data_IF_770843531722
#
_entry.id   IF_770843531722
#
_cell.length_a   1.000
_cell.length_b   1.000
_cell.length_c   1.000
_cell.angle_alpha   90.00
_cell.angle_beta   90.00
_cell.angle_gamma   90.00
#
_symmetry.space_group_name_H-M   'P 1'
#
loop_
_entity.id
_entity.type
_entity.pdbx_description
1 polymer ?
#
# COMPACT_ATOMS: atom_id res chain seq x y z
N UNK A 1 4.35 -0.69 -4.98
CA UNK A 1 5.49 -0.37 -3.97
C UNK A 1 6.52 -0.95 -3.80
N UNK A 2 7.76 -0.28 -4.28
CA UNK A 2 8.67 -1.31 -3.53
C UNK A 2 9.65 -0.99 -1.96
N UNK A 3 9.09 0.33 -1.81
CA UNK A 3 9.61 0.72 -0.33
C UNK A 3 8.36 1.46 0.30
N UNK A 4 7.77 0.66 1.56
CA UNK A 4 7.72 -0.41 2.14
C UNK A 4 7.59 -1.25 1.12
N UNK A 5 8.07 -2.58 1.13
CA UNK A 5 7.40 -3.38 0.28
C UNK A 5 5.93 -4.32 0.45
N UNK A 6 5.96 -3.83 -0.57
CA UNK A 6 3.86 -4.12 -0.39
C UNK A 6 3.71 -5.74 -0.62
N UNK A 7 2.59 -6.38 -0.32
CA UNK A 7 2.57 -7.67 0.01
C UNK A 7 2.45 -8.51 -1.57
N UNK A 8 2.30 -8.19 -2.60
CA UNK A 8 2.64 -8.72 -3.55
C UNK A 8 4.12 -8.64 -4.20
N UNK A 9 5.02 -7.55 -3.67
CA UNK A 9 6.27 -7.73 -4.05
C UNK A 9 7.26 -7.93 -2.96
N UNK A 10 7.25 -7.83 -1.86
CA UNK A 10 8.13 -8.62 -0.89
C UNK A 10 8.63 -9.70 -0.84
N UNK A 11 8.11 -10.93 -1.04
CA UNK A 11 8.48 -12.33 -1.43
C UNK A 11 9.48 -12.43 -2.54
N UNK A 12 9.59 -11.61 -3.41
CA UNK A 12 11.17 -10.79 -4.64
C UNK A 12 12.15 -10.76 -3.53
N UNK A 13 12.13 -10.16 -2.06
CA UNK A 13 13.33 -9.84 -2.02
C UNK A 13 13.91 -10.90 -1.19
N UNK A 14 15.72 -11.09 -0.67
CA UNK A 14 16.41 -12.02 0.03
C UNK A 14 16.08 -12.54 1.18
N UNK A 15 15.66 -11.77 1.90
CA UNK A 15 14.76 -11.92 3.77
C UNK A 15 13.74 -12.57 3.41
N UNK A 16 12.33 -12.50 2.44
CA UNK A 16 11.54 -12.36 2.91
C UNK A 16 10.68 -14.35 2.09
N UNK A 17 11.64 -14.82 1.75
CA UNK A 17 11.60 -16.42 0.99
C UNK A 17 10.27 -17.02 1.06
N UNK A 18 9.90 -16.93 2.18
CA UNK A 18 8.92 -17.52 2.87
C UNK A 18 7.35 -16.94 2.53
N UNK A 19 7.32 -15.94 1.80
CA UNK A 19 6.42 -15.29 1.36
C UNK A 19 6.36 -15.67 -0.31
N UNK A 20 5.30 -16.00 -1.35
CA UNK A 20 5.48 -16.47 -2.25
C UNK A 20 5.61 -15.34 -3.40
N UNK A 21 5.90 -15.52 -4.64
CA UNK A 21 5.97 -14.34 -5.61
C UNK A 21 5.00 -14.29 -6.04
N UNK A 22 4.36 -12.66 -5.92
CA UNK A 22 3.53 -12.68 -6.91
C UNK A 22 3.85 -11.90 -8.16
N UNK A 23 3.80 -12.52 -9.52
CA UNK A 23 4.73 -12.38 -10.78
C UNK A 23 3.84 -11.03 -11.35
N UNK A 24 2.58 -10.91 -10.87
CA UNK A 24 1.74 -9.57 -11.47
C UNK A 24 1.41 -8.70 -10.38
N UNK A 25 2.57 -8.40 -9.60
CA UNK A 25 2.72 -7.50 -8.51
C UNK A 25 2.65 -5.96 -8.97
N UNK A 26 2.72 -5.98 -10.01
CA UNK A 26 2.61 -4.39 -10.88
C UNK A 26 1.34 -4.33 -11.37
N UNK A 27 0.12 -5.22 -11.34
CA UNK A 27 -1.04 -5.09 -11.98
C UNK A 27 -2.19 -5.06 -11.15
N UNK A 28 -1.98 -4.72 -9.81
CA UNK A 28 -2.79 -4.42 -8.83
C UNK A 28 -4.12 -3.27 -8.92
N UNK A 29 -4.79 -3.06 -9.71
CA UNK A 29 -5.81 -2.46 -10.56
C UNK A 29 -7.25 -2.98 -9.83
N UNK A 30 -7.54 -3.34 -8.72
CA UNK A 30 -9.01 -4.12 -8.13
C UNK A 30 -9.76 -4.74 -9.45
N UNK A 31 -9.09 -5.46 -10.44
CA UNK A 31 -10.16 -5.70 -11.41
C UNK A 31 -10.52 -4.93 -12.61
N UNK A 32 -9.99 -3.81 -12.50
CA UNK A 32 -9.70 -3.00 -13.63
C UNK A 32 -10.94 -1.94 -13.72
N UNK A 33 -11.05 -0.90 -14.22
CA UNK A 33 -12.30 0.53 -14.78
C UNK A 33 -13.68 -0.32 -14.31
N UNK A 34 -13.77 -1.08 -15.23
CA UNK A 34 -15.02 -1.57 -15.44
C UNK A 34 -15.88 -1.76 -13.69
N UNK A 35 -14.76 -2.47 -13.14
CA UNK A 35 -15.01 -3.06 -11.75
C UNK A 35 -14.74 -1.73 -10.95
N UNK A 36 -14.21 -1.18 -11.01
CA UNK A 36 -13.87 0.17 -10.26
C UNK A 36 -14.82 1.35 -10.58
N UNK A 37 -15.74 1.28 -11.79
CA UNK A 37 -16.49 2.39 -11.98
C UNK A 37 -17.61 3.08 -11.15
N UNK A 38 -17.83 1.86 -10.65
CA UNK A 38 -19.02 1.49 -9.22
C UNK A 38 -18.68 2.26 -8.20
N UNK A 39 -17.28 2.34 -7.68
CA UNK A 39 -16.81 2.76 -6.44
C UNK A 39 -16.24 1.96 -5.54
N UNK A 40 -16.52 0.41 -6.42
CA UNK A 40 -16.10 -0.86 -5.36
C UNK A 40 -14.75 -1.13 -5.81
N UNK A 41 -14.28 -1.51 -4.43
CA UNK A 41 -12.74 -2.26 -4.83
C UNK A 41 -11.92 -2.85 -3.74
N UNK A 42 -11.26 -3.75 -3.47
CA UNK A 42 -10.75 -4.51 -2.81
C UNK A 42 -9.58 -3.30 -1.82
N UNK A 43 -9.39 -3.45 -0.96
CA UNK A 43 -8.35 -3.00 0.30
C UNK A 43 -7.24 -2.41 -0.03
N UNK A 44 -6.14 -3.53 -0.50
CA UNK A 44 -5.17 -3.80 -1.30
C UNK A 44 -4.96 -4.38 -2.66
N UNK A 45 -5.84 -4.09 -3.81
CA UNK A 45 -5.59 -4.00 -4.83
C UNK A 45 -6.44 -5.16 -5.76
N UNK A 46 -6.72 -6.20 -5.16
CA UNK A 46 -7.84 -7.16 -5.48
C UNK A 46 -9.14 -6.38 -5.72
N UNK A 47 -10.51 -7.17 -7.13
CA UNK A 47 -11.05 -7.47 -7.05
C UNK A 47 -12.09 -7.17 -5.89
N UNK A 48 -12.99 -6.48 -5.99
CA UNK A 48 -14.16 -6.36 -5.17
C UNK A 48 -14.86 -7.81 -4.76
N UNK A 49 -15.26 -8.09 -5.85
CA UNK A 49 -15.93 -9.44 -6.10
C UNK A 49 -14.31 -10.89 -6.16
N UNK A 50 -14.53 -11.18 -5.36
CA UNK A 50 -13.44 -12.43 -5.48
C UNK A 50 -12.60 -12.83 -3.92
N UNK A 51 -11.25 -13.32 -4.16
CA UNK A 51 -10.25 -13.55 -3.10
C UNK A 51 -9.39 -12.71 -3.49
N UNK A 52 -9.43 -12.52 -2.08
CA UNK A 52 -8.51 -10.71 -1.25
C UNK A 52 -7.20 -11.56 -1.34
N UNK A 53 -6.47 -11.97 -2.00
CA UNK A 53 -4.96 -12.46 -1.96
C UNK A 53 -3.90 -11.27 -1.01
N UNK A 54 -4.26 -10.48 -1.67
CA UNK A 54 -3.18 -9.25 -0.95
C UNK A 54 -4.14 -8.51 0.37
N UNK A 55 -4.60 -9.30 1.20
CA UNK A 55 -5.50 -8.40 2.20
C UNK A 55 -4.87 -9.28 3.13
N UNK A 56 -4.66 -8.78 4.34
CA UNK A 56 -4.51 -9.21 5.58
C UNK A 56 -5.23 -11.01 5.90
N UNK A 57 -4.12 -11.96 6.13
CA UNK A 57 -4.60 -13.05 6.02
C UNK A 57 -4.86 -14.07 4.61
N UNK A 58 -4.40 -13.21 3.36
CA UNK A 58 -4.42 -13.85 1.85
C UNK A 58 -2.92 -14.35 1.69
N UNK A 59 -3.08 -14.64 0.67
CA UNK A 59 -1.55 -15.68 0.11
C UNK A 59 -0.32 -14.68 0.52
N UNK A 60 -0.60 -13.50 -0.34
CA UNK A 60 0.44 -12.33 -0.04
C UNK A 60 0.44 -11.83 1.28
N UNK A 61 -0.67 -11.47 2.12
CA UNK A 61 -0.62 -10.61 3.49
C UNK A 61 -0.44 -11.56 4.80
N UNK A 62 0.53 -12.34 4.53
CA UNK A 62 1.09 -13.14 5.53
C UNK A 62 1.32 -12.58 6.83
N UNK A 63 1.49 -11.67 7.23
CA UNK A 63 1.10 -11.46 8.65
C UNK A 63 0.61 -12.17 10.03
N UNK A 64 -0.57 -12.81 9.65
CA UNK A 64 -1.18 -13.60 10.87
C UNK A 64 -0.52 -14.68 10.97
N UNK A 65 0.60 -15.43 9.95
CA UNK A 65 1.16 -16.25 10.06
C UNK A 65 2.43 -16.64 10.02
N UNK A 66 3.05 -15.59 9.48
CA UNK A 66 4.44 -15.24 9.96
C UNK A 66 5.03 -13.88 10.82
N UNK A 67 4.00 -13.25 11.32
CA UNK A 67 4.56 -12.44 12.31
C UNK A 67 5.80 -10.96 11.49
N UNK A 68 6.52 -10.98 12.69
CA UNK A 68 7.75 -10.14 12.35
C UNK A 68 8.13 -10.59 11.02
N UNK A 69 8.33 -11.63 10.55
CA UNK A 69 8.51 -11.90 8.94
C UNK A 69 7.98 -11.55 7.85
N UNK A 70 7.08 -11.15 7.93
CA UNK A 70 5.84 -10.57 6.90
C UNK A 70 6.54 -8.73 6.54
N UNK A 71 7.10 -8.45 8.08
CA UNK A 71 7.25 -7.11 8.39
C UNK A 71 8.28 -6.35 7.13
N UNK A 72 8.34 -5.66 6.24
CA UNK A 72 8.93 -4.78 4.99
C UNK A 72 9.82 -3.87 5.80
N UNK A 73 9.17 -3.10 6.54
CA UNK A 73 9.98 -2.27 7.35
C UNK A 73 9.84 -1.93 8.92
N UNK A 74 10.29 -1.22 9.52
CA UNK A 74 10.21 -0.43 11.07
C UNK A 74 10.36 1.05 11.32
N UNK A 75 9.96 1.53 11.57
CA UNK A 75 10.08 3.22 11.66
C UNK A 75 9.31 3.79 13.35
N UNK A 76 10.02 4.63 13.53
CA UNK A 76 9.58 5.17 14.77
C UNK A 76 8.33 6.19 14.78
N UNK A 77 7.52 6.15 15.59
CA UNK A 77 6.62 7.54 15.51
C UNK A 77 6.45 8.87 15.23
N UNK A 78 5.82 9.15 14.40
CA UNK A 78 6.49 10.69 13.52
C UNK A 78 7.07 10.91 12.46
N UNK A 79 7.84 9.63 12.54
CA UNK A 79 8.71 9.70 11.18
C UNK A 79 8.01 10.27 9.95
N UNK A 80 9.49 11.05 9.29
CA UNK A 80 9.08 11.23 7.90
C UNK A 80 9.66 10.09 6.80
N UNK A 81 9.11 8.85 6.29
CA UNK A 81 9.89 7.98 5.66
C UNK A 81 9.69 8.31 4.30
N UNK A 82 10.83 7.59 3.54
CA UNK A 82 10.73 7.56 2.45
C UNK A 82 9.87 6.32 1.88
N UNK A 83 9.11 6.72 0.81
CA UNK A 83 8.00 5.77 0.20
C UNK A 83 8.43 5.40 -1.79
N UNK A 84 8.68 4.40 -2.01
CA UNK A 84 9.36 4.22 -3.19
C UNK A 84 8.27 3.42 -4.06
N UNK A 85 7.82 4.18 -5.29
CA UNK A 85 6.83 3.20 -6.64
C UNK A 85 7.40 3.08 -7.36
N UNK A 86 7.59 1.91 -8.08
CA UNK A 86 8.16 1.72 -9.11
C UNK A 86 6.85 1.31 -10.18
N UNK A 87 6.66 2.51 -11.31
CA UNK A 87 6.02 3.05 -12.04
C UNK A 87 6.43 1.70 -13.55
N UNK A 88 5.76 1.19 -13.57
CA UNK A 88 6.07 0.23 -14.77
C UNK A 88 5.13 0.65 -15.90
N UNK A 89 3.87 1.46 -15.94
CA UNK A 89 3.07 2.37 -16.97
C UNK A 89 2.43 3.26 -16.46
N UNK A 90 3.04 4.41 -17.04
CA UNK A 90 2.56 5.89 -16.45
C UNK A 90 0.98 6.33 -16.74
N UNK A 91 0.26 6.40 -16.01
CA UNK A 91 -1.27 6.82 -16.05
C UNK A 91 -1.47 8.21 -15.81
N UNK A 92 -0.49 9.06 -15.76
CA UNK A 92 -0.80 10.52 -15.19
C UNK A 92 -1.15 10.54 -13.92
N UNK A 93 -2.17 10.98 -13.48
CA UNK A 93 -2.68 11.53 -12.43
C UNK A 93 -1.98 11.23 -11.07
N UNK A 94 -2.39 11.16 -9.79
CA UNK A 94 -1.88 11.10 -8.43
C UNK A 94 -1.81 9.93 -7.54
N UNK A 95 -0.38 10.03 -6.59
CA UNK A 95 -0.59 9.14 -5.50
C UNK A 95 -0.95 9.64 -4.20
N UNK A 96 -1.63 8.84 -3.43
CA UNK A 96 -1.91 9.13 -2.05
C UNK A 96 -1.58 7.74 -1.31
N UNK A 97 -1.68 8.41 -0.16
CA UNK A 97 -1.18 6.78 1.11
C UNK A 97 -1.81 7.00 2.06
N UNK A 98 -2.24 5.99 2.96
CA UNK A 98 -2.63 5.73 4.27
C UNK A 98 -1.87 5.27 5.27
N UNK A 99 -2.68 4.90 6.40
CA UNK A 99 -1.60 4.34 7.39
C UNK A 99 -3.26 3.65 8.09
N UNK A 100 -3.26 2.31 8.35
CA UNK A 100 -4.07 1.71 9.31
C UNK A 100 -3.44 0.81 10.30
N UNK A 101 -3.39 1.35 11.53
CA UNK A 101 -2.88 0.45 12.54
C UNK A 101 -4.28 -0.96 12.82
N UNK A 102 -3.52 -2.02 12.55
CA UNK A 102 -4.10 -2.96 13.59
C UNK A 102 -4.10 -4.10 14.28
N UNK A 103 -4.73 -4.11 15.54
CA UNK A 103 -4.24 -4.30 17.47
C UNK A 103 -4.47 -5.47 17.18
N UNK A 104 -5.07 -6.59 16.30
CA UNK A 104 -4.48 -8.16 16.64
C UNK A 104 -3.86 -8.96 15.38
N UNK A 105 -3.35 -9.92 15.80
CA UNK A 105 -2.74 -10.39 14.84
C UNK A 105 -3.14 -10.81 13.59
N UNK A 106 -4.85 -11.25 13.46
CA UNK A 106 -5.51 -11.78 12.97
C UNK A 106 -6.59 -10.59 12.16
N UNK A 107 -6.16 -9.22 12.50
CA UNK A 107 -7.08 -8.24 12.38
C UNK A 107 -7.03 -8.16 11.00
N UNK A 108 -8.30 -7.53 10.36
CA UNK A 108 -8.35 -6.96 8.48
C UNK A 108 -8.01 -5.44 8.67
N UNK A 109 -7.70 -4.61 7.34
CA UNK A 109 -7.74 -3.75 7.09
C UNK A 109 -8.98 -3.47 6.46
N UNK A 110 -9.54 -2.29 6.33
CA UNK A 110 -10.75 -2.03 6.13
C UNK A 110 -10.97 -0.20 5.55
N UNK A 111 -11.56 -0.17 4.49
CA UNK A 111 -11.32 1.20 3.78
C UNK A 111 -11.56 2.08 4.64
N UNK A 112 -12.08 2.39 5.99
CA UNK A 112 -12.23 3.26 6.65
C UNK A 112 -11.25 3.33 7.57
N UNK A 113 -10.46 2.30 7.95
CA UNK A 113 -9.35 2.30 8.82
C UNK A 113 -7.90 3.53 8.53
N UNK A 114 -8.11 3.81 6.76
CA UNK A 114 -6.70 4.29 6.34
C UNK A 114 -7.02 5.53 6.99
N UNK A 115 -5.69 6.91 7.95
CA UNK A 115 -6.07 7.57 8.01
C UNK A 115 -5.07 8.56 6.54
N UNK A 116 -5.33 9.06 6.04
CA UNK A 116 -4.13 9.55 5.18
C UNK A 116 -3.08 10.34 5.60
N UNK A 117 -2.01 10.04 4.76
CA UNK A 117 -0.56 10.40 5.28
C UNK A 117 -0.71 11.91 4.05
N UNK A 118 0.64 12.91 5.13
CA UNK A 118 0.72 13.92 4.23
C UNK A 118 2.32 14.25 4.09
N UNK A 119 2.51 14.59 3.23
CA UNK A 119 4.15 14.89 2.50
C UNK A 119 4.34 15.87 4.07
N UNK A 120 5.79 16.18 4.07
CA UNK A 120 6.44 17.45 5.21
C UNK A 120 5.77 18.85 5.41
N UNK A 121 5.37 19.07 3.12
CA UNK A 121 4.76 20.12 3.27
C UNK A 121 3.33 20.56 3.25
N UNK A 122 2.75 19.47 4.11
CA UNK A 122 1.50 19.24 4.31
C UNK A 122 0.35 18.84 2.98
N UNK A 123 1.07 18.33 1.84
CA UNK A 123 0.13 18.09 0.58
C UNK A 123 0.22 16.49 0.97
N UNK A 124 -0.97 16.08 0.51
CA UNK A 124 -1.55 14.72 1.15
C UNK A 124 -1.50 13.65 -0.68
N UNK A 125 -1.72 14.57 -1.95
CA UNK A 125 -1.30 13.98 -2.87
C UNK A 125 -0.06 14.73 -3.66
N UNK A 126 0.58 13.01 -4.33
CA UNK A 126 1.62 13.72 -5.37
C UNK A 126 1.50 13.28 -6.78
N UNK A 127 1.57 14.20 -7.39
CA UNK A 127 1.19 14.19 -8.55
C UNK A 127 2.27 13.25 -9.88
N UNK A 128 1.79 12.20 -9.87
CA UNK A 128 2.79 11.74 -11.01
C UNK A 128 3.34 12.45 -12.17
N UNK A 129 4.84 12.69 -12.07
CA UNK A 129 5.63 13.34 -13.36
C UNK A 129 5.02 12.04 -14.24
N UNK A 130 5.64 12.56 -15.60
CA UNK A 130 6.11 11.48 -16.65
C UNK A 130 7.41 10.50 -16.82
N UNK A 131 6.84 9.09 -16.99
CA UNK A 131 8.06 8.46 -17.22
C UNK A 131 7.91 7.04 -16.38
N UNK A 132 8.14 6.10 -17.10
CA UNK A 132 8.40 4.39 -16.21
C UNK A 132 9.43 4.61 -15.31
N UNK A 133 9.58 4.54 -14.32
CA UNK A 133 10.67 4.17 -13.28
C UNK A 133 10.47 4.67 -11.77
N UNK A 134 11.54 4.35 -11.01
CA UNK A 134 11.16 4.48 -9.44
C UNK A 134 10.98 6.09 -9.25
N UNK A 135 10.00 6.37 -8.56
CA UNK A 135 9.70 7.56 -7.71
C UNK A 135 9.65 7.56 -6.54
N UNK A 136 10.38 8.14 -5.49
CA UNK A 136 10.56 8.15 -4.42
C UNK A 136 9.52 9.39 -3.63
N UNK A 137 8.96 9.58 -2.64
CA UNK A 137 8.65 10.18 -2.03
C UNK A 137 9.15 10.52 -0.60
N UNK A 138 8.34 11.64 0.04
CA UNK A 138 8.45 11.70 1.48
C UNK A 138 7.25 11.80 2.10
N UNK A 139 6.86 10.79 3.18
CA UNK A 139 5.70 11.02 3.67
C UNK A 139 5.92 10.97 5.38
N UNK A 140 5.09 11.65 6.44
CA UNK A 140 5.41 11.84 7.83
C UNK A 140 4.03 10.41 8.41
N UNK A 141 4.46 9.93 9.06
CA UNK A 141 3.82 8.92 9.90
C UNK A 141 2.89 9.60 11.03
N UNK A 142 1.66 9.51 11.80
CA UNK A 142 1.86 9.95 12.63
C UNK A 142 2.52 9.50 13.93
N UNK A 143 2.22 10.63 14.71
CA UNK A 143 3.62 10.68 16.05
C UNK A 143 3.01 9.75 17.04
N UNK A 144 1.44 9.83 17.27
CA UNK A 144 0.57 8.73 18.50
C UNK A 144 0.58 7.45 17.72
N UNK A 145 0.71 6.93 16.64
CA UNK A 145 0.65 5.71 16.38
C UNK A 145 2.20 4.76 16.64
N UNK A 146 1.73 3.48 17.03
CA UNK A 146 2.35 2.55 17.45
C UNK A 146 2.00 1.00 17.24
N UNK A 147 2.47 0.55 16.44
CA UNK A 147 2.14 -1.24 16.23
C UNK A 147 3.68 -2.24 15.98
N UNK A 148 3.33 -3.18 16.52
CA UNK A 148 4.74 -3.62 16.38
C UNK A 148 4.33 -5.47 17.45
N UNK A 149 4.53 -6.54 17.71
CA UNK A 149 4.72 -7.43 18.15
C UNK A 149 3.40 -8.17 17.51
N UNK A 150 2.00 -8.64 18.30
CA UNK A 150 1.45 -9.09 17.43
C UNK A 150 -0.18 -8.10 16.66
N UNK A 151 0.72 -6.39 16.96
CA UNK A 151 0.32 -5.66 16.45
C UNK A 151 1.05 -5.34 14.91
N UNK A 152 0.42 -4.71 14.31
CA UNK A 152 1.24 -4.05 12.53
C UNK A 152 0.63 -2.70 11.77
N UNK A 153 0.93 -2.35 11.19
CA UNK A 153 0.66 -1.08 10.58
C UNK A 153 0.61 -1.61 9.30
N UNK A 154 -0.68 -1.12 8.39
CA UNK A 154 -0.52 -1.10 6.93
C UNK A 154 -0.42 0.30 6.27
N UNK A 155 0.49 0.37 5.58
CA UNK A 155 0.78 1.33 4.89
C UNK A 155 -0.28 0.98 3.25
N UNK A 156 -1.09 1.89 3.03
CA UNK A 156 -1.85 1.98 1.51
C UNK A 156 -1.17 2.99 0.80
N UNK A 157 -0.66 2.17 -0.46
CA UNK A 157 -0.29 3.09 -1.62
C UNK A 157 -1.71 3.12 -2.16
N UNK A 158 -2.30 4.03 -3.19
CA UNK A 158 -3.48 4.38 -3.97
C UNK A 158 -2.68 5.18 -5.01
N UNK A 159 -2.86 4.43 -6.45
CA UNK A 159 -3.12 5.65 -7.57
C UNK A 159 -4.02 5.88 -8.38
N UNK A 160 -4.64 7.06 -8.68
CA UNK A 160 -5.64 7.49 -9.26
C UNK A 160 -5.09 7.96 -10.59
N UNK A 161 -5.42 7.28 -11.24
CA UNK A 161 -4.87 7.63 -13.18
C UNK A 161 -6.10 9.19 -13.46
N UNK A 162 -5.01 9.37 -14.28
CA UNK A 162 -5.57 10.97 -14.99
C UNK A 162 -5.51 10.88 -16.58
N UNK A 163 -5.49 9.97 -17.08
CA UNK A 163 -5.35 9.62 -18.61
C UNK A 163 -6.13 9.51 -19.57
N UNK A 164 -7.50 9.31 -18.93
CA UNK A 164 -8.89 8.82 -19.41
C UNK A 164 -9.42 10.60 -19.48
N UNK A 165 -9.18 11.71 -20.91
CA UNK A 165 -9.68 13.37 -20.56
C UNK A 165 -11.31 13.28 -20.60
N UNK A 166 -11.57 14.14 -19.93
CA UNK A 166 -13.01 14.51 -19.84
C UNK A 166 -13.74 13.46 -18.83
N UNK A 167 -13.00 12.56 -18.05
CA UNK A 167 -14.05 11.45 -16.95
C UNK A 167 -13.79 12.03 -15.85
N UNK A 168 -14.57 11.48 -14.81
CA UNK A 168 -14.48 11.64 -13.22
C UNK A 168 -13.31 10.64 -13.13
N UNK A 169 -13.06 11.02 -11.11
CA UNK A 169 -12.16 9.68 -11.10
C UNK A 169 -12.64 8.11 -11.02
N UNK A 170 -14.27 7.94 -10.87
CA UNK A 170 -14.49 6.86 -11.05
C UNK A 170 -14.67 6.03 -12.81
N UNK A 171 -14.04 7.04 -13.87
CA UNK A 171 -13.69 7.20 -15.37
C UNK A 171 -12.08 6.50 -15.51
N UNK A 172 -11.27 6.83 -14.00
CA UNK A 172 -10.20 6.81 -14.39
C UNK A 172 -9.76 5.02 -14.30
N UNK A 173 -8.42 4.42 -14.02
CA UNK A 173 -7.66 3.43 -13.78
C UNK A 173 -7.39 3.82 -12.37
N UNK A 174 -7.17 2.80 -11.86
CA UNK A 174 -6.66 2.80 -10.40
C UNK A 174 -5.82 1.53 -10.20
N UNK A 175 -5.00 1.93 -8.90
CA UNK A 175 -3.95 1.10 -8.42
C UNK A 175 -4.57 0.94 -7.02
N UNK A 176 -4.13 -0.15 -6.14
CA UNK A 176 -3.63 -0.02 -4.89
C UNK A 176 -2.97 -1.76 -4.26
N UNK A 177 -1.90 -0.81 -3.29
CA UNK A 177 -1.10 -1.98 -2.53
C UNK A 177 -1.18 -1.63 -0.89
N UNK A 178 -1.32 -2.76 -0.28
CA UNK A 178 -0.95 -2.92 1.19
C UNK A 178 1.23 -3.22 1.59
N UNK A 179 1.56 -2.36 2.26
CA UNK A 179 2.80 -3.26 2.90
C UNK A 179 2.60 -2.98 4.79
N UNK A 180 2.90 -4.19 4.93
CA UNK A 180 2.72 -4.54 6.70
C UNK A 180 4.19 -3.78 7.27
N UNK A 181 4.40 -3.31 8.58
CA UNK A 181 5.09 -2.09 8.96
C UNK A 181 5.20 -2.09 10.50
N UNK A 182 5.96 -2.20 10.90
CA UNK A 182 5.99 -1.94 12.42
C UNK A 182 6.37 -0.42 12.54
N UNK A 183 5.75 0.59 13.26
CA UNK A 183 5.87 1.45 14.47
C UNK A 183 6.25 1.22 15.70
N UNK A 184 7.38 1.65 15.89
CA UNK A 184 8.16 1.50 17.83
C UNK A 184 9.00 2.46 17.64
N UNK A 185 9.16 2.66 19.33
CA UNK A 185 10.37 3.33 19.78
C UNK A 185 11.84 2.60 19.79
N UNK A 186 11.43 1.47 19.40
CA UNK A 186 12.87 0.56 18.99
C UNK A 186 13.11 0.14 17.77
N UNK A 187 12.32 0.66 16.63
CA UNK A 187 12.90 0.93 15.55
C UNK A 187 13.90 2.13 15.62
N UNK A 188 14.87 2.04 14.64
CA UNK A 188 15.93 2.78 14.62
C UNK A 188 17.14 2.06 14.93
#
# INVERSE_FOLDING_TARGET
MTLPPHHGYIGRLPNHKDIPIDYSDNGLNAGGIAQTSSGKHGVCGDAYVGVREHETGGIYGLFPTLGANAIGACYTPGQTIDITIQVTANHMGHFTFGLCKLNGKHDKETVECFQVLAQPNGQEQWPVPSGNQDFTMKYTLPQGVTCDGDSHCVIRWVYEGGNNPGVGPLGQEWFWNCADVYISNTCG
#
